data_IF_313285766143
#
_entry.id   IF_313285766143
#
_cell.length_a   1.000
_cell.length_b   1.000
_cell.length_c   1.000
_cell.angle_alpha   90.00
_cell.angle_beta   90.00
_cell.angle_gamma   90.00
#
_symmetry.space_group_name_H-M   'P 1'
#
loop_
_entity.id
_entity.type
_entity.pdbx_description
1 polymer ?
#
# COMPACT_ATOMS: atom_id res chain seq x y z
N UNK A 1 15.55 17.52 -6.65
CA UNK A 1 17.14 17.23 -7.03
C UNK A 1 17.53 16.84 -5.18
N UNK A 2 17.47 17.63 -4.47
CA UNK A 2 17.92 17.14 -3.30
C UNK A 2 17.50 15.99 -2.89
N UNK A 3 16.07 15.25 -2.88
CA UNK A 3 15.67 13.81 -2.12
C UNK A 3 16.50 12.90 -2.83
N UNK A 4 16.39 13.68 -4.60
CA UNK A 4 17.05 12.20 -4.92
C UNK A 4 19.09 11.60 -4.79
N UNK A 5 19.28 13.04 -4.31
CA UNK A 5 20.39 13.08 -4.25
C UNK A 5 21.30 12.44 -2.68
N UNK A 6 20.12 12.76 -2.12
CA UNK A 6 20.40 11.91 -0.54
C UNK A 6 19.59 11.01 -0.27
N UNK A 7 18.75 10.45 -1.25
CA UNK A 7 17.74 9.02 -0.62
C UNK A 7 17.04 8.56 0.67
N UNK A 8 16.88 10.09 1.05
CA UNK A 8 16.27 10.02 1.79
C UNK A 8 14.87 10.97 1.94
N UNK A 9 13.90 11.43 2.38
CA UNK A 9 12.64 12.26 2.23
C UNK A 9 11.43 11.67 2.89
N UNK A 10 10.18 12.80 3.28
CA UNK A 10 8.74 11.93 3.98
C UNK A 10 8.01 11.28 2.69
N UNK A 11 6.97 10.99 2.92
CA UNK A 11 6.15 10.46 1.62
C UNK A 11 6.01 11.36 0.64
N UNK A 12 5.76 12.82 1.51
CA UNK A 12 5.19 13.91 -0.49
C UNK A 12 6.58 14.10 -1.18
N UNK A 13 8.17 13.60 -0.29
CA UNK A 13 9.46 13.88 -1.31
C UNK A 13 9.34 12.64 -2.09
N UNK A 14 8.96 11.29 -0.89
CA UNK A 14 9.19 10.18 -1.98
C UNK A 14 8.18 10.04 -3.33
N UNK A 15 6.90 10.23 -2.67
CA UNK A 15 5.63 9.92 -3.81
C UNK A 15 5.81 11.12 -5.04
N UNK A 16 6.38 12.55 -4.80
CA UNK A 16 6.87 13.40 -5.97
C UNK A 16 7.82 13.26 -6.87
N UNK A 17 9.32 12.33 -6.27
CA UNK A 17 10.58 11.81 -6.69
C UNK A 17 9.84 10.81 -7.75
N UNK A 18 8.99 10.20 -7.06
CA UNK A 18 8.35 8.99 -8.53
C UNK A 18 7.67 9.44 -9.74
N UNK A 19 6.42 10.53 -8.97
CA UNK A 19 5.83 10.89 -9.89
C UNK A 19 6.89 11.79 -11.20
N UNK A 20 7.80 12.98 -10.88
CA UNK A 20 8.35 13.60 -11.77
C UNK A 20 9.37 12.05 -12.56
N UNK A 21 9.77 11.33 -11.88
CA UNK A 21 10.46 9.91 -12.66
C UNK A 21 9.78 9.21 -13.65
N UNK A 22 8.23 8.73 -13.33
CA UNK A 22 7.63 8.14 -14.10
C UNK A 22 7.17 9.22 -15.34
N UNK A 23 7.03 10.44 -15.15
CA UNK A 23 6.31 11.44 -16.11
C UNK A 23 8.24 11.89 -16.96
N UNK A 24 9.46 12.15 -16.35
CA UNK A 24 10.81 12.18 -17.43
C UNK A 24 10.82 10.53 -18.14
N UNK A 25 9.94 9.60 -17.94
CA UNK A 25 10.49 8.53 -18.95
C UNK A 25 8.74 8.23 -19.44
N UNK A 26 7.95 9.55 -19.71
CA UNK A 26 7.04 9.36 -20.64
C UNK A 26 5.70 8.41 -20.01
N UNK A 27 5.70 8.26 -18.64
CA UNK A 27 4.81 7.59 -17.61
C UNK A 27 4.15 8.23 -17.03
N UNK A 28 2.46 8.90 -17.18
CA UNK A 28 1.83 9.27 -16.79
C UNK A 28 1.61 8.85 -14.93
N UNK A 29 1.48 9.80 -14.40
CA UNK A 29 1.51 9.65 -12.62
C UNK A 29 0.76 10.76 -12.45
N UNK A 30 -0.33 10.60 -11.37
CA UNK A 30 -1.29 11.66 -10.50
C UNK A 30 -0.49 11.15 -9.12
N UNK A 31 -0.32 12.90 -8.32
CA UNK A 31 -0.96 12.61 -7.13
C UNK A 31 -1.65 11.94 -6.36
N UNK A 32 -1.87 11.16 -5.51
CA UNK A 32 -3.11 10.86 -4.85
C UNK A 32 -2.69 11.16 -3.33
N UNK A 33 -4.02 12.01 -2.66
CA UNK A 33 -3.55 12.41 -1.00
C UNK A 33 -5.18 11.63 -0.61
N UNK A 34 -4.30 10.89 0.37
CA UNK A 34 -5.21 10.14 1.34
C UNK A 34 -4.51 10.05 3.18
N UNK A 35 -6.01 9.90 3.94
CA UNK A 35 -5.56 9.77 5.00
C UNK A 35 -5.82 8.71 5.92
N UNK A 36 -4.57 8.37 6.87
CA UNK A 36 -4.12 6.78 7.57
C UNK A 36 -4.63 6.44 8.49
N UNK A 37 -5.48 7.60 9.01
CA UNK A 37 -5.89 7.69 10.31
C UNK A 37 -7.34 6.71 10.21
N UNK A 38 -7.74 6.57 11.18
CA UNK A 38 -8.90 5.65 11.26
C UNK A 38 -10.39 6.65 10.75
N UNK A 39 -10.08 7.54 10.18
CA UNK A 39 -11.30 8.49 9.31
C UNK A 39 -11.60 7.68 8.08
N UNK A 40 -12.80 7.91 7.70
CA UNK A 40 -13.30 7.56 6.12
C UNK A 40 -14.56 7.98 5.94
N UNK A 41 -15.16 8.83 6.54
CA UNK A 41 -16.02 10.04 5.52
C UNK A 41 -14.52 11.73 5.37
N UNK A 42 -15.11 11.74 4.25
CA UNK A 42 -14.40 13.20 4.27
C UNK A 42 -15.64 14.49 4.63
N UNK A 43 -15.86 14.73 5.35
CA UNK A 43 -16.43 15.44 6.41
C UNK A 43 -16.05 16.92 6.13
N UNK A 44 -16.40 17.76 5.14
CA UNK A 44 -16.87 19.12 4.94
C UNK A 44 -15.73 19.63 4.21
N UNK A 45 -15.10 20.92 4.17
CA UNK A 45 -13.76 21.37 2.70
C UNK A 45 -12.72 20.49 3.64
N UNK A 46 -12.29 20.34 2.23
CA UNK A 46 -10.57 19.90 2.52
C UNK A 46 -9.65 20.73 3.28
N UNK A 47 -9.47 20.22 4.33
CA UNK A 47 -8.39 20.77 5.21
C UNK A 47 -7.32 20.15 4.71
N UNK A 48 -6.30 20.86 5.20
CA UNK A 48 -4.76 19.74 5.58
C UNK A 48 -4.99 18.50 6.13
N UNK A 49 -5.04 18.73 7.17
CA UNK A 49 -5.75 18.04 8.61
C UNK A 49 -6.57 16.61 7.61
N UNK A 50 -7.40 16.59 6.36
CA UNK A 50 -8.02 15.73 5.82
C UNK A 50 -7.25 14.74 5.26
N UNK A 51 -5.78 15.17 4.59
CA UNK A 51 -4.88 14.53 4.24
C UNK A 51 -4.01 14.45 4.96
N UNK A 52 -2.94 13.17 5.42
CA UNK A 52 -1.89 13.08 5.90
C UNK A 52 -1.21 12.21 5.05
N UNK A 53 -0.98 11.57 3.81
CA UNK A 53 -0.17 11.19 3.08
C UNK A 53 -0.46 11.55 1.55
N UNK A 54 0.84 10.87 0.95
CA UNK A 54 0.52 11.05 -0.57
C UNK A 54 1.14 10.18 -1.24
N UNK A 55 0.44 9.24 -2.33
CA UNK A 55 0.67 8.39 -2.83
C UNK A 55 0.81 8.58 -4.37
N UNK A 56 1.19 7.94 -5.56
CA UNK A 56 0.99 7.86 -7.30
C UNK A 56 -0.32 7.14 -7.47
N UNK A 57 -0.66 7.30 -8.95
CA UNK A 57 -1.60 6.64 -9.52
C UNK A 57 -1.39 7.00 -11.10
N UNK A 58 -1.21 5.28 -11.27
CA UNK A 58 -0.35 5.45 -12.91
C UNK A 58 -1.41 5.32 -13.90
N UNK A 59 -2.06 5.91 -14.60
CA UNK A 59 -3.54 5.41 -15.54
C UNK A 59 -3.71 4.36 -16.28
N UNK A 60 -2.19 4.53 -16.53
CA UNK A 60 -1.45 3.84 -17.74
C UNK A 60 -1.93 2.12 -17.46
N UNK A 61 -1.65 2.14 -16.15
CA UNK A 61 -1.65 0.59 -15.43
C UNK A 61 -2.79 0.75 -14.48
N UNK A 62 -3.34 1.71 -14.26
CA UNK A 62 -4.49 1.41 -13.50
C UNK A 62 -4.24 1.05 -11.81
N UNK A 63 -2.86 1.49 -11.51
CA UNK A 63 -2.08 0.97 -10.12
C UNK A 63 -1.87 2.00 -9.39
N UNK A 64 -2.06 2.09 -8.52
CA UNK A 64 -1.84 2.80 -6.61
C UNK A 64 -0.07 2.25 -6.56
N UNK A 65 0.63 2.78 -6.10
CA UNK A 65 1.50 3.26 -5.59
C UNK A 65 2.79 4.06 -4.04
N UNK A 66 2.68 2.83 -3.33
CA UNK A 66 3.27 3.75 -2.10
C UNK A 66 4.68 3.85 -1.50
N UNK A 67 5.50 4.64 -2.43
CA UNK A 67 6.74 4.44 -1.84
C UNK A 67 7.08 4.12 -0.83
N UNK A 68 6.30 4.92 0.08
CA UNK A 68 6.09 4.80 1.59
C UNK A 68 5.81 3.32 2.68
N UNK A 69 5.16 2.08 1.20
CA UNK A 69 4.56 0.70 1.89
C UNK A 69 6.20 -0.51 1.40
N UNK A 70 7.07 -0.16 2.40
CA UNK A 70 8.20 -0.98 2.43
C UNK A 70 8.48 -1.87 1.89
N UNK A 71 8.83 -3.03 1.17
CA UNK A 71 8.57 -4.58 1.26
C UNK A 71 7.46 -4.52 0.62
N UNK A 72 6.48 -3.92 -0.15
CA UNK A 72 5.39 -4.09 -0.58
C UNK A 72 5.48 -4.43 -1.81
N UNK A 73 4.93 -5.55 -2.26
CA UNK A 73 5.07 -5.89 -3.93
C UNK A 73 4.37 -4.62 -4.96
N UNK A 74 4.82 -4.25 -6.32
CA UNK A 74 4.84 -3.37 -6.85
C UNK A 74 2.83 -3.93 -7.44
N UNK A 75 2.02 -2.40 -7.25
CA UNK A 75 0.89 -2.41 -7.24
C UNK A 75 0.23 -3.11 -6.52
N UNK A 76 0.66 -3.43 -5.20
CA UNK A 76 0.06 -3.32 -3.59
C UNK A 76 0.08 -2.62 -2.85
N UNK A 77 -0.75 -1.91 -1.98
CA UNK A 77 -1.07 -1.63 -0.70
C UNK A 77 -0.96 -1.60 0.33
N UNK A 78 -0.52 -1.17 1.85
CA UNK A 78 -0.38 -1.07 3.01
C UNK A 78 -1.82 -1.05 3.17
N UNK A 79 -2.34 -2.60 4.51
CA UNK A 79 -3.41 -2.77 4.81
C UNK A 79 -4.71 -1.51 5.22
N UNK A 80 -3.76 -0.70 5.55
CA UNK A 80 -4.28 0.66 6.16
C UNK A 80 -5.00 1.92 5.25
N UNK A 81 -4.44 1.58 3.37
CA UNK A 81 -4.70 2.28 2.55
C UNK A 81 -5.76 1.62 2.21
N UNK A 82 -6.67 0.66 1.29
CA UNK A 82 -7.35 -0.41 0.65
C UNK A 82 -8.47 -0.12 1.16
N UNK A 83 -9.70 0.74 0.57
CA UNK A 83 -11.11 0.71 0.73
C UNK A 83 -10.97 2.64 1.22
N UNK A 84 -10.00 3.77 1.33
CA UNK A 84 -9.75 5.10 1.84
C UNK A 84 -10.53 6.08 0.57
N UNK A 85 -11.28 6.43 0.80
CA UNK A 85 -11.36 7.90 0.21
C UNK A 85 -9.94 8.56 -0.02
N UNK A 86 -9.63 9.29 -1.48
CA UNK A 86 -8.64 9.64 -1.75
C UNK A 86 -9.40 10.65 -2.72
N UNK A 87 -8.36 11.61 -3.07
CA UNK A 87 -8.77 12.54 -3.50
C UNK A 87 -7.37 12.75 -4.95
N UNK A 88 -7.34 12.55 -6.16
CA UNK A 88 -6.53 12.49 -7.36
C UNK A 88 -6.06 13.92 -7.45
N UNK A 89 -5.20 14.33 -7.76
CA UNK A 89 -4.82 15.76 -8.55
C UNK A 89 -4.46 14.91 -9.83
N UNK A 90 -5.74 15.42 -10.69
CA UNK A 90 -5.26 15.56 -12.15
C UNK A 90 -4.84 16.35 -13.11
N UNK A 91 -4.90 16.32 -14.49
CA UNK A 91 -4.23 17.57 -15.28
C UNK A 91 -5.63 19.02 -15.14
N UNK A 92 -6.74 18.05 -15.63
CA UNK A 92 -8.22 18.98 -15.30
C UNK A 92 -8.32 19.64 -13.89
N UNK A 93 -7.65 19.06 -12.58
CA UNK A 93 -8.33 19.82 -11.43
C UNK A 93 -8.12 18.58 -10.38
N UNK A 94 -9.31 17.91 -9.88
CA UNK A 94 -9.14 16.93 -8.75
C UNK A 94 -10.49 16.12 -8.76
N UNK A 95 -10.25 14.57 -9.00
CA UNK A 95 -10.80 14.03 -8.80
C UNK A 95 -10.97 12.84 -7.37
N UNK A 96 -11.99 13.32 -6.99
CA UNK A 96 -12.47 12.49 -5.57
C UNK A 96 -12.51 10.52 -6.14
N UNK A 97 -12.23 10.06 -5.25
CA UNK A 97 -12.75 8.73 -5.22
C UNK A 97 -12.15 7.45 -3.88
N UNK A 98 -11.91 6.59 -4.14
CA UNK A 98 -12.17 5.16 -3.20
C UNK A 98 -11.04 4.47 -3.52
N UNK A 99 -10.01 4.24 -2.97
CA UNK A 99 -8.73 3.01 -2.85
C UNK A 99 -9.48 1.85 -3.41
N UNK A 100 -9.06 0.86 -4.57
CA UNK A 100 -9.86 -0.55 -4.09
C UNK A 100 -9.95 -0.95 -2.64
N UNK A 101 -10.90 -2.07 -2.40
CA UNK A 101 -10.90 -2.81 -1.08
C UNK A 101 -9.96 -3.68 -1.31
N UNK A 102 -9.45 -4.43 0.39
CA UNK A 102 -8.38 -5.45 0.16
C UNK A 102 -8.57 -6.64 -0.87
N UNK A 103 -8.07 -7.05 -1.61
CA UNK A 103 -8.02 -8.34 -2.45
C UNK A 103 -8.35 -9.44 -1.44
N UNK A 104 -8.97 -10.61 -1.45
CA UNK A 104 -8.84 -11.77 -0.88
C UNK A 104 -7.79 -12.68 -0.82
N UNK A 105 -7.28 -13.33 0.47
CA UNK A 105 -6.20 -13.69 0.09
C UNK A 105 -4.25 -12.87 0.27
N UNK A 106 -4.38 -11.59 0.50
CA UNK A 106 -3.29 -10.64 -0.04
C UNK A 106 -2.58 -10.62 1.56
N UNK A 107 -3.72 -10.45 2.47
CA UNK A 107 -3.30 -10.59 3.64
C UNK A 107 -3.66 -11.56 4.78
N UNK A 108 -3.34 -12.77 4.18
CA UNK A 108 -3.76 -13.89 4.56
C UNK A 108 -2.79 -15.14 5.03
N UNK A 109 -2.70 -15.34 6.19
CA UNK A 109 -1.35 -16.29 6.82
C UNK A 109 -2.35 -17.59 7.30
N UNK A 110 -1.67 -18.78 6.75
CA UNK A 110 -2.41 -19.73 7.11
C UNK A 110 -1.17 -21.00 7.75
N UNK A 111 -1.43 -21.10 8.98
CA UNK A 111 -0.75 -21.91 9.73
C UNK A 111 -1.35 -23.42 9.76
N UNK A 112 -0.36 -24.20 9.90
CA UNK A 112 -1.09 -25.98 10.41
C UNK A 112 0.20 -26.36 11.73
N UNK A 113 -1.05 -26.75 12.53
CA UNK A 113 -0.43 -27.03 14.05
C UNK A 113 -0.73 -28.71 14.20
N UNK A 114 0.23 -29.63 14.17
CA UNK A 114 -0.05 -30.71 14.53
C UNK A 114 0.59 -31.01 16.12
N UNK A 115 -0.49 -31.62 16.79
CA UNK A 115 -0.59 -31.90 18.11
C UNK A 115 -0.65 -33.34 18.36
N UNK A 116 0.65 -33.67 19.43
CA UNK A 116 0.19 -35.04 19.99
C UNK A 116 0.00 -34.54 21.53
N UNK A 117 -1.05 -35.37 21.55
CA UNK A 117 -1.34 -35.24 23.46
C UNK A 117 -1.32 -36.50 24.05
N UNK A 118 -0.45 -36.46 25.29
CA UNK A 118 0.08 -37.98 25.95
C UNK A 118 -1.22 -38.16 26.69
N UNK A 119 -0.90 -39.14 27.04
CA UNK A 119 -2.10 -39.88 28.56
C UNK A 119 -2.05 -39.09 30.21
N UNK A 120 -0.60 -38.32 30.32
CA UNK A 120 -0.21 -38.04 31.04
C UNK A 120 -0.26 -36.19 30.91
N UNK A 121 -1.39 -35.85 29.71
CA UNK A 121 -1.31 -34.78 29.65
C UNK A 121 -0.81 -33.57 29.11
N UNK A 122 0.79 -34.37 29.05
CA UNK A 122 1.72 -33.77 28.05
C UNK A 122 1.11 -33.70 26.53
N UNK A 123 1.23 -32.12 26.19
CA UNK A 123 1.39 -32.11 24.75
C UNK A 123 2.71 -31.67 24.32
N UNK A 124 3.34 -31.77 22.85
CA UNK A 124 3.73 -32.08 22.05
C UNK A 124 3.20 -31.43 20.89
N UNK A 125 3.84 -30.96 20.00
CA UNK A 125 3.33 -30.19 18.56
C UNK A 125 4.54 -29.59 17.60
N UNK A 126 4.26 -29.33 16.08
CA UNK A 126 5.35 -28.85 15.77
C UNK A 126 4.09 -27.87 14.43
N UNK A 127 4.23 -26.77 14.40
CA UNK A 127 3.88 -25.68 14.29
C UNK A 127 4.57 -25.50 12.49
N UNK A 128 4.13 -25.68 11.49
CA UNK A 128 4.28 -25.58 10.06
C UNK A 128 3.45 -23.87 9.20
N UNK A 129 4.08 -23.64 8.45
CA UNK A 129 3.89 -22.56 7.70
C UNK A 129 2.91 -23.34 6.51
N UNK A 130 2.12 -23.06 6.25
CA UNK A 130 1.14 -23.27 4.89
C UNK A 130 1.45 -22.03 3.88
N UNK A 131 2.35 -22.27 2.80
CA UNK A 131 2.65 -21.47 1.93
C UNK A 131 1.87 -21.36 1.23
N UNK A 132 0.86 -20.09 0.98
CA UNK A 132 -0.07 -19.94 -0.06
C UNK A 132 0.04 -20.52 -1.77
N UNK A 133 -0.44 -20.71 -2.30
CA UNK A 133 -0.44 -21.26 -3.87
C UNK A 133 0.04 -20.20 -4.83
N UNK A 134 0.00 -19.03 -4.27
CA UNK A 134 0.35 -17.82 -5.45
C UNK A 134 1.80 -17.16 -3.68
N UNK A 135 2.69 -17.93 -4.32
CA UNK A 135 4.01 -17.22 -3.20
C UNK A 135 4.99 -16.09 -4.47
N UNK A 136 5.12 -14.80 -4.64
CA UNK A 136 5.52 -14.37 -5.65
C UNK A 136 7.39 -14.82 -5.17
N UNK A 137 7.84 -15.34 -6.22
CA UNK A 137 9.51 -15.80 -6.15
C UNK A 137 9.81 -14.28 -6.09
N UNK A 138 9.88 -13.60 -5.34
CA UNK A 138 11.00 -12.41 -4.97
C UNK A 138 12.26 -12.65 -5.12
N UNK A 139 13.18 -12.29 -6.35
CA UNK A 139 14.76 -12.33 -6.56
C UNK A 139 15.25 -11.54 -5.58
N UNK A 140 16.05 -12.44 -5.03
CA UNK A 140 17.66 -11.64 -3.74
C UNK A 140 18.37 -11.01 -4.82
#
# INVERSE_FOLDING_TARGET
DEVLRQGYGDCKDQAVLLIALSRAKGIEAEPVLINLTPSYPLSGPPTYSAFNHLIAYVPQLGVYMDTTAGGAPFGTLRPQEYGKPILRVTRDGSAPGQLPPMPPGLATQQLRTTITLQKDGRMSGIVSPKRPAHSPRYYA
#
